data_IF_293733941263
#
_entry.id   IF_293733941263
#
_cell.length_a   1.000
_cell.length_b   1.000
_cell.length_c   1.000
_cell.angle_alpha   90.00
_cell.angle_beta   90.00
_cell.angle_gamma   90.00
#
_symmetry.space_group_name_H-M   'P 1'
#
loop_
_entity.id
_entity.type
_entity.pdbx_description
1 polymer ?
#
# COMPACT_ATOMS: atom_id res chain seq x y z
N UNK A 1 -15.74 51.34 6.37
CA UNK A 1 -17.34 50.55 6.80
C UNK A 1 -16.31 49.29 7.25
N UNK A 2 -16.39 48.97 8.85
CA UNK A 2 -16.04 48.20 9.75
C UNK A 2 -16.13 46.62 9.84
N UNK A 3 -15.35 45.71 10.07
CA UNK A 3 -15.05 44.77 10.97
C UNK A 3 -14.10 44.03 11.68
N UNK A 4 -12.76 44.61 12.30
CA UNK A 4 -12.53 43.40 12.94
C UNK A 4 -12.72 41.85 12.98
N UNK A 5 -11.54 40.97 12.95
CA UNK A 5 -11.76 39.63 13.88
C UNK A 5 -10.24 39.52 13.93
N UNK A 6 -10.22 39.27 15.53
CA UNK A 6 -8.95 38.90 16.35
C UNK A 6 -9.49 37.23 16.49
N UNK A 7 -8.63 36.65 17.04
CA UNK A 7 -8.50 35.48 17.67
C UNK A 7 -8.45 33.86 17.06
N UNK A 8 -7.47 33.17 17.22
CA UNK A 8 -6.32 32.64 18.15
C UNK A 8 -5.69 32.06 17.44
N UNK A 9 -4.49 31.42 17.68
CA UNK A 9 -3.58 30.29 17.47
C UNK A 9 -3.64 28.86 18.92
N UNK A 10 -4.07 27.80 18.40
CA UNK A 10 -3.36 26.73 19.24
C UNK A 10 -2.92 25.69 17.70
N UNK A 11 -1.87 25.51 17.60
CA UNK A 11 -1.06 24.25 18.36
C UNK A 11 -1.10 22.93 17.20
N UNK A 12 -0.51 22.57 16.50
CA UNK A 12 0.83 21.53 16.38
C UNK A 12 0.21 20.03 16.23
N UNK A 13 0.89 19.51 15.70
CA UNK A 13 1.62 18.78 14.54
C UNK A 13 1.21 18.09 13.58
N UNK A 14 0.96 17.73 12.13
CA UNK A 14 1.54 16.94 11.32
C UNK A 14 2.33 17.28 10.28
N UNK A 15 3.53 16.98 10.51
CA UNK A 15 4.15 17.10 9.06
C UNK A 15 4.02 16.06 8.07
N UNK A 16 3.00 16.05 7.27
CA UNK A 16 2.99 15.31 5.94
C UNK A 16 3.77 16.46 4.84
N UNK A 17 5.16 16.01 4.86
CA UNK A 17 5.69 16.48 3.47
C UNK A 17 4.68 15.87 2.23
N UNK A 18 4.41 16.99 1.90
CA UNK A 18 3.68 16.68 0.80
C UNK A 18 4.63 17.03 -0.62
N UNK A 19 4.82 15.63 -1.18
CA UNK A 19 5.62 15.51 -2.64
C UNK A 19 4.53 15.47 -3.19
N UNK A 20 4.60 15.70 -4.55
CA UNK A 20 3.51 16.24 -5.41
C UNK A 20 4.15 15.34 -6.59
N UNK A 21 3.55 14.04 -7.40
CA UNK A 21 3.69 13.55 -8.72
C UNK A 21 1.79 13.09 -9.12
N UNK A 22 1.95 13.48 -10.30
CA UNK A 22 0.54 13.89 -11.17
C UNK A 22 -0.32 13.04 -11.04
N UNK A 23 -1.36 13.33 -11.91
CA UNK A 23 -2.19 12.12 -11.99
C UNK A 23 -3.50 11.13 -12.09
N UNK A 24 -4.15 11.21 -11.08
CA UNK A 24 -5.35 10.22 -11.35
C UNK A 24 -5.70 9.34 -10.83
N UNK A 25 -4.86 8.46 -9.96
CA UNK A 25 -5.13 7.66 -8.76
C UNK A 25 -3.83 7.51 -7.96
N UNK A 26 -3.89 7.71 -6.49
CA UNK A 26 -3.32 7.78 -5.42
C UNK A 26 -2.68 7.21 -5.12
N UNK A 27 -1.30 6.33 -6.17
CA UNK A 27 -0.50 5.40 -5.92
C UNK A 27 0.07 5.50 -4.58
N UNK A 28 -0.10 4.86 -3.32
CA UNK A 28 0.55 5.00 -1.84
C UNK A 28 1.33 4.24 -2.34
N UNK A 29 2.99 4.73 -1.40
CA UNK A 29 3.91 3.88 -1.47
C UNK A 29 4.00 3.85 0.13
N UNK A 30 4.42 2.72 0.51
CA UNK A 30 4.19 2.21 2.28
C UNK A 30 5.93 1.30 2.86
N UNK A 31 6.18 2.45 3.32
CA UNK A 31 7.39 1.74 3.90
C UNK A 31 7.61 1.25 5.72
N UNK A 32 7.60 0.28 5.67
CA UNK A 32 7.67 -0.30 6.82
C UNK A 32 9.11 -1.05 7.11
N UNK A 33 10.17 -0.06 7.73
CA UNK A 33 11.31 -0.41 8.03
C UNK A 33 12.32 -0.65 6.57
N UNK A 34 12.46 -1.39 6.12
CA UNK A 34 13.07 -2.46 5.38
C UNK A 34 12.27 -3.00 3.73
N UNK A 35 11.02 -3.05 4.23
CA UNK A 35 10.03 -3.10 3.24
C UNK A 35 9.55 -1.85 2.88
N UNK A 36 9.75 -2.16 1.31
CA UNK A 36 9.00 -1.28 0.36
C UNK A 36 8.13 -1.56 -0.53
N UNK A 37 6.48 -1.32 -0.03
CA UNK A 37 5.35 -1.49 -1.49
C UNK A 37 4.57 -1.20 -2.06
N UNK A 38 4.37 -0.24 -2.85
CA UNK A 38 3.18 0.16 -3.38
C UNK A 38 2.16 -0.14 -3.72
N UNK A 39 1.19 0.34 -2.90
CA UNK A 39 0.03 -0.26 -2.90
C UNK A 39 -1.10 1.02 -3.72
N UNK A 40 -2.49 0.43 -4.46
CA UNK A 40 -3.73 0.95 -4.86
C UNK A 40 -4.79 0.70 -4.93
N UNK A 41 -5.63 1.60 -4.51
CA UNK A 41 -7.02 1.06 -4.40
C UNK A 41 -8.00 1.93 -5.83
N UNK A 42 -8.67 0.79 -6.17
CA UNK A 42 -10.11 1.88 -6.86
C UNK A 42 -11.60 1.17 -5.91
N UNK A 43 -12.47 1.62 -6.44
CA UNK A 43 -13.86 1.42 -6.02
C UNK A 43 -13.91 -0.36 -5.16
N UNK A 44 -13.46 -0.66 -6.84
CA UNK A 44 -13.92 -2.70 -7.05
C UNK A 44 -12.67 -3.02 -6.12
N UNK A 45 -11.31 -2.63 -6.60
CA UNK A 45 -9.87 -3.42 -6.00
C UNK A 45 -8.98 -2.56 -5.50
N UNK A 46 -8.27 -3.86 -4.63
CA UNK A 46 -6.75 -3.27 -4.09
C UNK A 46 -5.65 -4.04 -4.91
N UNK A 47 -5.27 -2.98 -5.86
CA UNK A 47 -3.65 -3.80 -6.33
C UNK A 47 -1.91 -3.60 -5.06
N UNK A 48 -1.60 -4.31 -5.33
CA UNK A 48 0.05 -4.26 -3.87
C UNK A 48 0.96 -4.81 -4.45
N UNK A 49 1.44 -4.25 -4.81
CA UNK A 49 2.76 -4.15 -5.67
C UNK A 49 4.14 -4.72 -4.60
N UNK A 50 4.71 -5.44 -4.60
CA UNK A 50 5.97 -5.51 -3.80
C UNK A 50 7.33 -5.43 -4.71
N UNK A 51 8.14 -5.13 -4.62
CA UNK A 51 9.81 -5.00 -5.41
C UNK A 51 10.42 -6.16 -4.78
N UNK A 52 9.91 -7.02 -5.75
CA UNK A 52 11.47 -8.23 -5.08
C UNK A 52 12.46 -8.66 -6.70
N UNK A 53 13.62 -8.61 -5.35
CA UNK A 53 14.52 -9.14 -5.88
C UNK A 53 14.44 -10.63 -7.28
N UNK A 54 15.22 -10.57 -8.55
CA UNK A 54 14.88 -11.32 -9.50
C UNK A 54 14.98 -12.63 -9.35
N UNK A 55 15.88 -13.73 -8.02
CA UNK A 55 16.25 -14.36 -7.32
C UNK A 55 14.96 -15.09 -7.06
N UNK A 56 13.44 -14.47 -6.70
CA UNK A 56 12.44 -15.12 -5.88
C UNK A 56 11.97 -15.61 -7.57
N UNK A 57 11.45 -16.89 -7.19
CA UNK A 57 10.48 -17.92 -7.93
C UNK A 57 9.23 -18.03 -7.23
N UNK A 58 7.86 -18.19 -8.19
CA UNK A 58 6.76 -18.42 -7.88
C UNK A 58 6.62 -19.26 -7.20
N UNK A 59 7.14 -20.37 -6.86
CA UNK A 59 7.41 -21.29 -5.80
C UNK A 59 7.80 -20.91 -4.12
N UNK A 60 8.27 -19.78 -4.14
CA UNK A 60 8.85 -19.12 -3.05
C UNK A 60 7.95 -17.85 -2.70
N UNK A 61 6.73 -17.83 -3.39
CA UNK A 61 5.94 -16.97 -2.87
C UNK A 61 4.46 -17.95 -2.57
N UNK A 62 4.25 -17.33 -1.16
CA UNK A 62 2.81 -17.69 -0.31
C UNK A 62 2.23 -16.53 0.05
N UNK A 63 1.11 -16.23 -0.67
CA UNK A 63 -0.15 -15.32 -0.84
C UNK A 63 -0.95 -16.63 0.05
N UNK A 64 -2.04 -15.69 0.91
CA UNK A 64 -2.73 -16.33 1.64
C UNK A 64 -3.80 -14.91 1.72
N UNK A 65 -4.63 -15.49 1.07
CA UNK A 65 -6.05 -14.46 1.39
C UNK A 65 -7.20 -15.19 2.21
N UNK A 66 -7.57 -14.09 3.10
CA UNK A 66 -8.81 -14.52 3.70
C UNK A 66 -9.85 -13.38 3.98
N UNK A 67 -11.15 -13.65 4.38
CA UNK A 67 -11.74 -12.88 4.22
C UNK A 67 -11.66 -11.56 5.04
N UNK A 68 -10.65 -11.75 5.97
CA UNK A 68 -10.69 -10.12 6.89
C UNK A 68 -9.15 -10.11 6.95
N UNK A 69 -8.28 -11.03 6.54
CA UNK A 69 -7.21 -10.28 6.77
C UNK A 69 -6.32 -11.26 5.76
N UNK A 70 -5.06 -10.82 5.01
CA UNK A 70 -4.00 -11.27 4.00
C UNK A 70 -2.71 -11.47 4.84
N UNK A 71 -2.15 -12.36 3.93
CA UNK A 71 -0.30 -12.74 4.52
C UNK A 71 0.09 -12.67 2.82
N UNK A 72 1.43 -12.26 2.92
CA UNK A 72 2.40 -12.52 2.00
C UNK A 72 3.25 -12.48 2.42
N UNK A 73 3.46 -13.65 1.78
CA UNK A 73 5.43 -13.92 2.19
C UNK A 73 6.35 -14.27 0.90
N UNK A 74 7.67 -14.14 0.71
CA UNK A 74 8.60 -15.04 0.10
C UNK A 74 9.39 -15.75 0.76
N UNK A 75 9.80 -16.73 0.66
CA UNK A 75 10.62 -17.62 1.23
C UNK A 75 10.31 -18.09 2.71
N UNK A 76 11.50 -17.36 3.70
CA UNK A 76 11.47 -17.08 5.10
C UNK A 76 11.00 -15.58 5.18
N UNK A 77 11.02 -14.72 4.51
CA UNK A 77 10.54 -13.22 4.59
C UNK A 77 8.90 -13.23 5.03
N UNK A 78 8.49 -12.84 5.62
CA UNK A 78 7.00 -12.11 5.55
C UNK A 78 7.19 -10.63 5.14
N UNK A 79 6.22 -10.58 3.73
CA UNK A 79 6.21 -9.16 3.01
C UNK A 79 5.15 -8.48 3.66
N UNK A 80 3.95 -8.65 3.93
CA UNK A 80 2.82 -7.91 4.63
C UNK A 80 2.11 -9.33 5.24
N UNK A 81 1.66 -8.56 6.90
CA UNK A 81 0.31 -9.56 7.37
C UNK A 81 -0.30 -8.49 8.08
N UNK A 82 -1.34 -8.39 8.14
CA UNK A 82 -2.59 -7.88 8.10
C UNK A 82 -4.37 -8.00 8.27
N UNK A 83 -4.65 -7.19 8.89
CA UNK A 83 -6.14 -7.33 8.55
C UNK A 83 -6.49 -6.13 7.63
N UNK A 84 -7.41 -6.81 7.09
CA UNK A 84 -8.29 -5.74 5.84
C UNK A 84 -9.05 -4.77 6.68
N UNK A 85 -9.30 -3.83 6.41
CA UNK A 85 -10.30 -2.68 7.07
C UNK A 85 -11.81 -3.24 6.78
N UNK A 86 -11.97 -3.96 5.61
CA UNK A 86 -12.84 -4.28 5.31
C UNK A 86 -12.85 -5.96 4.59
N UNK A 87 -14.27 -6.82 4.78
CA UNK A 87 -14.35 -8.40 3.79
C UNK A 87 -13.73 -8.09 2.67
N UNK A 88 -13.07 -9.53 2.29
CA UNK A 88 -12.74 -9.52 0.61
C UNK A 88 -13.40 -10.92 0.59
N UNK A 89 -13.32 -11.31 -0.90
CA UNK A 89 -13.44 -12.73 -1.36
C UNK A 89 -12.21 -13.41 -1.78
N UNK A 90 -11.92 -14.50 -1.07
CA UNK A 90 -10.95 -14.60 -1.18
C UNK A 90 -10.52 -15.67 -2.63
N UNK A 91 -11.99 -15.92 -2.77
CA UNK A 91 -11.75 -16.53 -4.02
C UNK A 91 -11.67 -15.70 -5.42
N UNK A 92 -11.59 -14.54 -5.24
CA UNK A 92 -11.72 -13.54 -6.39
C UNK A 92 -10.04 -12.75 -6.51
N UNK A 93 -9.62 -13.35 -5.48
CA UNK A 93 -8.23 -12.78 -5.02
C UNK A 93 -7.09 -13.65 -6.04
N UNK A 94 -6.64 -12.94 -6.75
CA UNK A 94 -5.54 -13.55 -7.46
C UNK A 94 -4.02 -12.96 -7.20
N UNK A 95 -2.82 -13.92 -7.05
CA UNK A 95 -1.57 -12.77 -7.21
C UNK A 95 -0.87 -13.40 -8.14
N UNK A 96 -0.26 -12.44 -8.89
CA UNK A 96 0.75 -12.80 -9.95
C UNK A 96 2.48 -12.31 -9.42
N UNK A 97 3.34 -12.94 -10.33
CA UNK A 97 4.72 -13.23 -9.81
C UNK A 97 5.27 -12.64 -11.10
N UNK A 98 5.35 -10.99 -11.46
CA UNK A 98 5.68 -10.67 -13.14
C UNK A 98 7.11 -10.00 -13.32
N UNK A 99 7.72 -10.19 -13.98
CA UNK A 99 9.15 -8.74 -14.20
C UNK A 99 8.59 -7.58 -14.66
N UNK A 100 8.73 -6.79 -14.02
CA UNK A 100 8.64 -5.31 -14.63
C UNK A 100 9.59 -5.02 -15.75
N UNK A 101 8.84 -4.93 -16.81
CA UNK A 101 9.60 -4.51 -18.42
C UNK A 101 10.93 -3.45 -18.41
N UNK A 102 11.96 -3.48 -18.45
CA UNK A 102 13.11 -3.33 -18.06
C UNK A 102 13.18 -2.27 -19.67
N UNK A 103 12.61 -1.27 -19.81
CA UNK A 103 12.82 -0.54 -21.36
C UNK A 103 14.04 0.21 -21.17
#
# INVERSE_FOLDING_TARGET
MSRTAELAADGDEDGITKESVAESTPRSTTTDGDLHFDWTQTYDEVVVEFPIEAHVKSRDVRCKFNTHSISVSVGSKELLHGDLYQAMHPDDCVWELGELPTA
#
